data_IF_116256575183
#
_entry.id   IF_116256575183
#
_cell.length_a   1.000
_cell.length_b   1.000
_cell.length_c   1.000
_cell.angle_alpha   90.00
_cell.angle_beta   90.00
_cell.angle_gamma   90.00
#
_symmetry.space_group_name_H-M   'P 1'
#
loop_
_entity.id
_entity.type
_entity.pdbx_description
1 polymer ?
#
# COMPACT_ATOMS: atom_id res chain seq x y z
N UNK A 1 -0.43 15.14 19.11
CA UNK A 1 -1.09 14.18 18.87
C UNK A 1 -0.11 12.91 19.41
N UNK A 2 -0.25 12.34 20.03
CA UNK A 2 0.68 10.69 20.43
C UNK A 2 -0.06 9.42 20.32
N UNK A 3 -1.31 9.73 19.63
CA UNK A 3 -2.17 8.70 19.55
C UNK A 3 -2.46 8.09 18.30
N UNK A 4 -2.47 6.93 17.60
CA UNK A 4 -2.36 6.68 16.03
C UNK A 4 -4.38 6.60 15.84
N UNK A 5 -4.71 6.94 14.66
CA UNK A 5 -5.81 7.54 14.44
C UNK A 5 -6.62 6.10 14.45
N UNK A 6 -5.88 5.07 13.58
CA UNK A 6 -6.72 3.86 13.49
C UNK A 6 -6.99 3.00 14.79
N UNK A 7 -6.29 2.92 15.87
CA UNK A 7 -6.50 1.95 16.78
C UNK A 7 -6.53 2.60 18.26
N UNK A 8 -6.41 4.23 18.24
CA UNK A 8 -6.07 4.98 19.67
C UNK A 8 -4.74 4.29 20.36
N UNK A 9 -3.99 3.49 19.70
CA UNK A 9 -2.60 3.09 20.64
C UNK A 9 -1.54 3.70 20.40
N UNK A 10 -0.80 4.08 20.74
CA UNK A 10 0.83 5.14 20.87
C UNK A 10 1.85 4.74 19.48
N UNK A 11 2.10 5.47 18.84
CA UNK A 11 2.56 6.23 17.92
C UNK A 11 4.26 6.33 17.89
N UNK A 12 4.81 5.98 17.10
CA UNK A 12 6.40 6.13 17.41
C UNK A 12 6.89 6.62 16.15
N UNK A 13 8.35 7.61 16.39
CA UNK A 13 8.94 8.17 15.63
C UNK A 13 9.92 7.52 14.86
N UNK A 14 9.47 6.95 13.04
CA UNK A 14 10.67 6.75 12.38
C UNK A 14 11.18 7.95 11.69
N UNK A 15 13.13 7.75 11.18
CA UNK A 15 13.55 8.80 10.74
C UNK A 15 14.51 7.82 9.24
N UNK A 16 14.27 8.51 8.70
CA UNK A 16 15.42 8.22 7.59
C UNK A 16 16.34 9.12 6.69
N UNK A 17 17.56 9.08 6.87
CA UNK A 17 18.42 10.79 6.40
C UNK A 17 17.75 11.97 7.26
N UNK A 18 16.70 12.94 6.20
CA UNK A 18 16.57 14.09 6.68
C UNK A 18 15.20 14.51 6.70
N UNK A 19 14.18 13.10 6.55
CA UNK A 19 12.44 12.61 6.33
C UNK A 19 12.28 12.20 7.70
N UNK A 20 11.42 12.50 8.87
CA UNK A 20 10.82 11.52 9.77
C UNK A 20 9.32 11.54 9.55
N UNK A 21 8.82 10.62 9.95
CA UNK A 21 7.11 9.94 9.93
C UNK A 21 6.88 9.53 11.34
N UNK A 22 5.52 9.02 11.62
CA UNK A 22 5.08 8.36 12.48
C UNK A 22 4.60 7.16 12.60
N UNK A 23 4.49 6.29 12.81
CA UNK A 23 4.06 5.11 12.30
C UNK A 23 3.18 4.05 13.51
N UNK A 24 2.81 3.18 13.73
CA UNK A 24 1.56 2.32 14.65
C UNK A 24 1.79 1.19 14.49
N UNK A 25 2.84 0.14 15.41
CA UNK A 25 3.71 -1.06 15.42
C UNK A 25 2.17 -2.02 16.14
N UNK A 26 1.16 -1.42 16.47
CA UNK A 26 -0.09 -2.17 16.63
C UNK A 26 -0.86 -2.60 15.43
N UNK A 27 -0.74 -1.59 14.57
CA UNK A 27 -2.25 -1.91 13.57
C UNK A 27 -1.46 -1.26 12.08
N UNK A 28 -0.05 -1.00 12.20
CA UNK A 28 0.24 -0.82 10.57
C UNK A 28 0.31 0.79 10.09
N UNK A 29 -0.40 1.37 10.96
CA UNK A 29 -0.58 2.80 10.53
C UNK A 29 0.84 3.53 10.66
N UNK A 30 0.96 4.29 9.02
CA UNK A 30 2.14 4.98 8.84
C UNK A 30 1.71 6.43 8.59
N UNK A 31 2.22 7.64 8.78
CA UNK A 31 1.90 8.77 8.18
C UNK A 31 2.51 9.53 7.13
N UNK A 32 2.77 8.45 6.05
CA UNK A 32 3.51 9.17 4.80
C UNK A 32 2.65 8.87 3.57
N UNK A 33 2.91 10.23 3.21
CA UNK A 33 2.01 10.83 1.60
C UNK A 33 2.33 8.89 0.82
N UNK A 34 0.79 8.38 0.55
CA UNK A 34 1.38 7.09 -0.27
C UNK A 34 0.56 8.03 -1.86
N UNK A 35 0.69 7.68 -3.08
CA UNK A 35 0.57 7.57 -4.13
C UNK A 35 -0.37 6.25 -4.72
N UNK A 36 -1.96 6.63 -4.63
CA UNK A 36 -2.75 5.56 -4.88
C UNK A 36 -2.85 5.15 -6.46
N UNK A 37 -1.88 5.86 -6.96
CA UNK A 37 -2.19 6.17 -8.70
C UNK A 37 -0.69 4.96 -8.97
N UNK A 38 -1.44 4.06 -9.63
CA UNK A 38 -0.86 2.78 -10.55
C UNK A 38 0.45 3.43 -10.97
N UNK A 39 1.75 3.67 -10.55
CA UNK A 39 3.16 4.08 -11.51
C UNK A 39 2.73 2.68 -12.79
N UNK A 40 2.24 2.63 -14.04
CA UNK A 40 2.97 2.25 -14.98
C UNK A 40 1.54 2.52 -16.29
N UNK A 41 1.60 1.16 -17.40
CA UNK A 41 0.84 1.67 -18.28
C UNK A 41 -0.68 1.80 -17.91
N UNK A 42 -1.85 1.85 -18.97
CA UNK A 42 -3.39 2.18 -18.48
C UNK A 42 -3.79 0.40 -18.06
N UNK A 43 -4.39 1.11 -17.22
CA UNK A 43 -5.04 -0.23 -16.45
C UNK A 43 -5.47 -1.24 -17.50
N UNK A 44 -5.71 -2.19 -17.45
CA UNK A 44 -5.94 -3.75 -18.27
C UNK A 44 -7.65 -3.96 -17.91
N UNK A 45 -8.45 -3.75 -19.11
CA UNK A 45 -10.21 -4.36 -18.67
C UNK A 45 -9.87 -6.28 -18.08
N UNK A 46 -10.73 -5.92 -16.93
CA UNK A 46 -11.07 -7.00 -16.38
C UNK A 46 -11.44 -8.14 -17.39
N UNK A 47 -11.82 -8.21 -18.33
CA UNK A 47 -12.07 -8.92 -19.08
C UNK A 47 -10.51 -10.02 -20.17
N UNK A 48 -10.04 -8.96 -19.91
CA UNK A 48 -8.61 -9.17 -20.76
C UNK A 48 -7.67 -9.66 -20.05
N UNK A 49 -7.65 -8.94 -18.10
CA UNK A 49 -7.00 -10.12 -17.47
C UNK A 49 -7.33 -11.49 -17.21
N UNK A 50 -8.82 -11.66 -17.17
CA UNK A 50 -9.30 -13.20 -17.50
C UNK A 50 -8.70 -13.85 -18.38
N UNK A 51 -8.83 -13.58 -19.65
CA UNK A 51 -8.74 -14.07 -20.96
C UNK A 51 -6.80 -14.20 -20.80
N UNK A 52 -5.94 -13.69 -20.47
CA UNK A 52 -4.64 -13.58 -19.90
C UNK A 52 -4.80 -14.92 -18.97
N UNK A 53 -5.27 -14.80 -18.10
CA UNK A 53 -5.10 -15.91 -16.86
C UNK A 53 -5.68 -17.33 -17.26
N UNK A 54 -6.50 -17.33 -18.44
CA UNK A 54 -7.30 -18.70 -18.94
C UNK A 54 -6.19 -19.38 -19.82
N UNK A 55 -5.44 -17.85 -20.23
CA UNK A 55 -4.87 -18.62 -21.71
C UNK A 55 -3.37 -18.91 -21.20
N UNK A 56 -3.01 -18.52 -19.95
CA UNK A 56 -2.00 -18.89 -19.77
C UNK A 56 -2.05 -20.53 -18.89
N UNK A 57 -3.25 -20.26 -17.91
CA UNK A 57 -3.33 -21.49 -17.49
C UNK A 57 -4.08 -22.91 -17.69
N UNK A 58 -4.27 -22.84 -19.34
CA UNK A 58 -4.52 -24.03 -20.25
C UNK A 58 -3.46 -24.61 -20.87
N UNK A 59 -2.25 -24.36 -20.73
CA UNK A 59 -1.06 -25.05 -21.10
C UNK A 59 0.01 -25.90 -20.69
N UNK A 60 -0.75 -26.06 -19.24
CA UNK A 60 -0.55 -27.05 -18.19
C UNK A 60 -1.28 -28.33 -18.47
#
# INVERSE_FOLDING_TARGET
MEQCPRCGGTVEELSLGAVSTVACPHCGFADVPVEHQPEGNEPESWRDAFNRFYEESVGE
#
